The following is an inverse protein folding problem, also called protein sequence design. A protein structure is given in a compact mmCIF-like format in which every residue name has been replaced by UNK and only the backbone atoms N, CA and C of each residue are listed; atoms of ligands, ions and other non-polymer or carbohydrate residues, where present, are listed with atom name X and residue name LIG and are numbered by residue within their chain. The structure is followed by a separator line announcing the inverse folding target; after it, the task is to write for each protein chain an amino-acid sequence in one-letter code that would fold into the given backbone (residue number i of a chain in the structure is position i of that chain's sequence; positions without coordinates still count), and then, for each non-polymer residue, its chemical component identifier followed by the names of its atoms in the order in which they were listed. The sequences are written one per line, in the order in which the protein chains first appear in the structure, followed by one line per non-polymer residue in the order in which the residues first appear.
data_IF_386897960129
#
_entry.id   IF_386897960129
#
_cell.length_a   1.000
_cell.length_b   1.000
_cell.length_c   1.000
_cell.angle_alpha   90.00
_cell.angle_beta   90.00
_cell.angle_gamma   90.00
#
_symmetry.space_group_name_H-M   'P 1'
#
loop_
_entity.id
_entity.type
_entity.pdbx_description
1 polymer ?
#
# COMPACT_ATOMS: atom_id res chain seq x y z
N UNK A 1 -11.66 2.75 6.44
CA UNK A 1 -12.57 1.18 6.11
C UNK A 1 -11.91 0.17 6.41
N UNK A 2 -12.46 -0.86 6.26
CA UNK A 2 -12.61 -2.35 6.70
C UNK A 2 -12.35 -3.05 5.49
N UNK A 3 -10.92 -4.05 5.09
CA UNK A 3 -10.57 -4.64 4.15
C UNK A 3 -11.05 -5.95 4.21
N UNK A 4 -12.02 -6.18 5.56
CA UNK A 4 -13.15 -7.70 5.58
C UNK A 4 -13.99 -7.69 4.71
N UNK A 5 -14.64 -6.13 4.28
CA UNK A 5 -15.48 -5.93 3.50
C UNK A 5 -15.11 -6.30 2.00
N UNK A 6 -14.11 -6.46 1.34
CA UNK A 6 -13.86 -6.47 0.06
C UNK A 6 -13.48 -7.82 0.03
N UNK A 7 -14.26 -8.65 -0.67
CA UNK A 7 -14.40 -10.24 -0.93
C UNK A 7 -12.70 -10.51 -1.58
N UNK A 8 -11.73 -9.79 -2.49
CA UNK A 8 -10.87 -10.27 -3.07
C UNK A 8 -9.93 -10.14 -1.54
N UNK A 9 -9.80 -9.13 -0.91
CA UNK A 9 -8.53 -8.88 -0.18
C UNK A 9 -8.94 -10.19 1.17
N UNK A 10 -10.38 -10.48 1.14
CA UNK A 10 -10.32 -11.67 2.94
C UNK A 10 -10.95 -12.92 2.02
N UNK A 11 -10.24 -12.93 0.64
CA UNK A 11 -10.14 -14.57 0.34
C UNK A 11 -8.70 -15.20 0.31
N UNK A 12 -9.54 -16.41 0.96
CA UNK A 12 -8.40 -16.98 1.09
C UNK A 12 -7.46 -17.88 0.07
N UNK A 13 -7.57 -17.46 -1.42
CA UNK A 13 -7.14 -17.71 -2.60
C UNK A 13 -6.31 -16.95 -2.59
N UNK A 14 -6.03 -15.75 -2.22
CA UNK A 14 -5.44 -14.43 -2.41
C UNK A 14 -4.29 -14.22 -1.35
N UNK A 15 -3.13 -13.56 -1.60
CA UNK A 15 -1.94 -12.75 -0.40
C UNK A 15 -2.16 -11.71 -0.30
N UNK A 16 -3.50 -11.14 0.79
CA UNK A 16 -3.37 -9.61 0.98
C UNK A 16 -1.96 -8.94 1.76
N UNK A 17 -1.58 -7.78 0.89
CA UNK A 17 -0.77 -7.39 1.59
C UNK A 17 -1.43 -5.89 1.52
N UNK A 18 -0.48 -5.38 3.06
CA UNK A 18 -0.88 -3.85 3.36
C UNK A 18 0.24 -3.34 3.39
N UNK A 19 0.23 -1.73 3.63
CA UNK A 19 1.39 -0.55 3.66
C UNK A 19 1.59 -0.26 4.50
N UNK A 20 3.34 -0.02 4.66
CA UNK A 20 3.77 1.10 5.33
C UNK A 20 4.04 1.98 5.03
N UNK A 21 4.49 3.19 5.78
CA UNK A 21 5.49 4.70 5.02
C UNK A 21 6.78 4.36 5.64
N UNK A 22 7.80 4.99 5.12
CA UNK A 22 8.62 4.87 5.07
C UNK A 22 9.17 4.64 6.61
N UNK A 23 9.10 5.56 7.67
CA UNK A 23 9.52 5.33 8.95
C UNK A 23 8.67 4.55 9.58
N UNK A 24 7.82 3.69 8.90
CA UNK A 24 7.41 2.36 9.60
C UNK A 24 6.24 2.92 10.45
N UNK A 25 4.98 3.99 9.75
CA UNK A 25 4.30 3.87 10.54
C UNK A 25 3.06 3.04 9.24
N UNK A 26 1.25 3.47 10.33
CA UNK A 26 0.36 3.16 9.42
C UNK A 26 0.13 3.93 8.35
N UNK A 27 -0.02 4.69 7.13
CA UNK A 27 0.01 5.46 6.17
C UNK A 27 -1.86 5.88 6.29
N UNK A 28 -2.23 6.62 5.65
CA UNK A 28 -3.49 7.69 6.04
C UNK A 28 -4.39 6.48 5.34
N UNK A 29 -4.10 6.03 3.76
CA UNK A 29 -4.91 5.29 2.91
C UNK A 29 -5.29 3.78 3.97
N UNK A 30 -4.20 3.59 4.60
CA UNK A 30 -4.54 1.86 5.26
C UNK A 30 -5.55 1.66 5.50
N UNK A 31 -5.91 0.26 5.36
CA UNK A 31 -7.41 -0.71 5.49
C UNK A 31 -6.24 -1.24 6.53
N UNK A 32 -7.32 -1.23 7.79
CA UNK A 32 -7.45 -2.97 8.80
C UNK A 32 -8.11 -3.86 8.56
N UNK A 33 -7.28 -5.15 8.10
CA UNK A 33 -8.49 -6.41 8.59
C UNK A 33 -7.52 -7.28 8.99
N UNK A 34 -8.31 -8.27 9.53
CA UNK A 34 -7.76 -9.76 9.48
C UNK A 34 -6.83 -10.76 8.69
N UNK A 35 -7.48 -10.17 7.67
CA UNK A 35 -7.15 -10.98 6.35
C UNK A 35 -5.86 -10.89 6.28
N UNK A 36 -5.21 -9.68 6.08
CA UNK A 36 -3.90 -9.14 5.80
C UNK A 36 -2.94 -9.96 6.47
N UNK A 37 -1.88 -10.45 5.16
CA UNK A 37 -1.09 -11.24 5.75
C UNK A 37 0.63 -10.89 5.95
N UNK A 38 1.05 -9.63 5.15
CA UNK A 38 2.12 -8.86 4.92
C UNK A 38 2.18 -7.82 4.62
N UNK A 39 3.24 -6.74 5.04
CA UNK A 39 3.09 -5.40 4.84
C UNK A 39 4.45 -4.94 4.26
N UNK A 40 4.18 -4.07 2.92
CA UNK A 40 5.56 -3.68 2.38
C UNK A 40 5.60 -2.03 2.21
N UNK A 41 6.53 -1.43 2.28
CA UNK A 41 6.70 -0.39 1.96
C UNK A 41 5.67 0.56 0.85
N UNK A 42 5.27 1.45 0.90
CA UNK A 42 4.83 2.30 -0.06
C UNK A 42 5.03 3.84 0.09
N UNK A 43 4.10 4.97 -0.40
CA UNK A 43 3.92 6.26 0.12
C UNK A 43 3.40 6.62 1.58
N UNK A 44 3.45 7.49 2.18
CA UNK A 44 3.28 8.09 3.39
C UNK A 44 2.98 9.32 3.55
N UNK A 45 3.23 10.42 4.46
CA UNK A 45 3.22 11.75 4.65
C UNK A 45 4.25 12.26 3.33
N UNK A 46 3.66 13.40 3.26
CA UNK A 46 4.83 14.39 2.60
C UNK A 46 6.36 14.83 2.45
N UNK A 47 6.84 14.24 3.50
CA UNK A 47 8.23 14.47 4.24
C UNK A 47 8.64 12.93 4.07
N UNK A 48 7.86 11.80 3.56
CA UNK A 48 8.79 10.36 3.50
C UNK A 48 8.04 10.11 2.19
N UNK A 49 9.58 9.44 1.67
CA UNK A 49 9.86 8.62 0.54
C UNK A 49 8.42 7.89 -0.34
N UNK A 50 8.94 7.72 -1.39
CA UNK A 50 7.78 6.93 -2.28
C UNK A 50 8.59 5.87 -2.93
N UNK A 51 7.60 5.63 -3.58
CA UNK A 51 8.05 4.06 -4.75
C UNK A 51 8.44 4.15 -6.06
N UNK A 52 9.99 4.30 -6.42
CA UNK A 52 9.87 4.58 -7.38
C UNK A 52 10.14 3.51 -8.62
N UNK A 53 9.34 4.02 -9.60
CA UNK A 53 8.90 3.09 -10.39
C UNK A 53 9.20 3.43 -11.95
N UNK A 54 8.72 2.86 -13.47
CA UNK A 54 8.06 3.60 -14.49
C UNK A 54 6.84 3.67 -14.80
N UNK A 55 6.95 4.83 -15.39
CA UNK A 55 5.92 5.38 -15.79
C UNK A 55 5.38 5.54 -17.80
N UNK A 56 3.96 5.88 -17.43
CA UNK A 56 3.49 6.34 -18.91
C UNK A 56 4.25 7.05 -19.46
N UNK A 57 4.45 6.94 -20.79
CA UNK A 57 5.02 7.75 -22.19
C UNK A 57 6.74 7.63 -21.93
N UNK A 58 6.90 6.25 -21.34
CA UNK A 58 8.44 6.09 -21.38
C UNK A 58 9.09 6.93 -19.87
N UNK A 59 8.50 7.24 -18.90
CA UNK A 59 8.96 7.99 -18.15
C UNK A 59 9.61 7.16 -16.68
N UNK A 60 10.17 8.38 -15.87
CA UNK A 60 10.36 7.36 -14.48
C UNK A 60 9.77 8.26 -13.30
N UNK A 61 8.59 7.93 -12.70
CA UNK A 61 7.91 8.60 -11.17
C UNK A 61 8.59 8.22 -10.22
N UNK A 62 8.77 9.32 -9.69
CA UNK A 62 9.24 9.22 -8.10
C UNK A 62 7.95 9.76 -6.96
N UNK A 63 7.06 10.26 -7.43
CA UNK A 63 6.13 11.09 -6.99
C UNK A 63 4.49 10.61 -6.84
N UNK A 64 3.68 10.30 -6.28
CA UNK A 64 2.43 9.82 -6.22
C UNK A 64 1.48 10.25 -5.66
N UNK A 65 0.14 10.53 -5.72
CA UNK A 65 -0.32 11.48 -4.87
C UNK A 65 -2.11 10.74 -3.97
#
# INVERSE_FOLDING_TARGET
DNCNCDGYTNSIYTVSISSATENGNIPWYSESCSSTLATTYSSGASDEKQVVSTDLRSQCTENHT
#
